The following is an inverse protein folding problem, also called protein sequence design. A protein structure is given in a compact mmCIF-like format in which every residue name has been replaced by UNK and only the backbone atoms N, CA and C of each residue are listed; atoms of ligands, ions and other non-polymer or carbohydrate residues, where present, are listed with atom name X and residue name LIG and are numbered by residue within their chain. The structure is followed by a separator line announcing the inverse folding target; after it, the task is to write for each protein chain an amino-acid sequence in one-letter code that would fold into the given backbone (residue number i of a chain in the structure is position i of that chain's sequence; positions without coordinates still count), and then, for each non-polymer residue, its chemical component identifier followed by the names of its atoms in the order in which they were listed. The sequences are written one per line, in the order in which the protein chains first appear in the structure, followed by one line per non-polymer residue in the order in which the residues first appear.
data_IF_542137923854
#
_entry.id   IF_542137923854
#
_cell.length_a   1.000
_cell.length_b   1.000
_cell.length_c   1.000
_cell.angle_alpha   90.00
_cell.angle_beta   90.00
_cell.angle_gamma   90.00
#
_symmetry.space_group_name_H-M   'P 1'
#
loop_
_entity.id
_entity.type
_entity.pdbx_description
1 polymer ?
#
# COMPACT_ATOMS: atom_id res chain seq x y z
N UNK A 1 -39.77 9.16 -26.65
CA UNK A 1 -40.66 10.72 -27.38
C UNK A 1 -41.47 10.52 -26.13
N UNK A 2 -41.23 11.70 -24.99
CA UNK A 2 -41.71 12.84 -24.15
C UNK A 2 -40.65 13.31 -23.99
N UNK A 3 -40.67 14.74 -23.98
CA UNK A 3 -39.82 15.54 -24.09
C UNK A 3 -40.02 16.95 -22.27
N UNK A 4 -39.26 17.91 -21.81
CA UNK A 4 -39.31 18.77 -20.89
C UNK A 4 -39.79 18.12 -19.63
N UNK A 5 -38.60 19.42 -18.63
CA UNK A 5 -38.18 20.82 -18.77
C UNK A 5 -36.92 20.88 -18.31
N UNK A 6 -36.34 21.73 -19.22
CA UNK A 6 -35.09 22.94 -18.37
C UNK A 6 -36.09 23.53 -17.32
N UNK A 7 -35.53 23.35 -16.53
CA UNK A 7 -35.80 23.92 -15.24
C UNK A 7 -34.23 25.17 -14.43
N UNK A 8 -34.32 26.28 -15.79
CA UNK A 8 -33.27 27.03 -14.84
C UNK A 8 -33.76 27.81 -13.75
N UNK A 9 -33.41 27.12 -12.39
CA UNK A 9 -33.56 27.47 -11.25
C UNK A 9 -32.26 28.23 -10.58
N UNK A 10 -32.40 29.81 -10.86
CA UNK A 10 -31.15 30.60 -10.02
C UNK A 10 -30.65 29.86 -8.76
N UNK A 11 -29.95 28.85 -8.42
CA UNK A 11 -29.51 28.46 -7.59
C UNK A 11 -28.72 29.45 -6.39
N UNK A 12 -29.37 30.48 -6.28
CA UNK A 12 -29.02 31.93 -5.00
C UNK A 12 -29.09 31.17 -4.20
N UNK A 13 -28.39 30.82 -3.18
CA UNK A 13 -27.98 30.61 -1.65
C UNK A 13 -27.41 29.43 -1.22
N UNK A 14 -27.27 28.75 -1.89
CA UNK A 14 -26.78 27.31 -1.61
C UNK A 14 -25.30 27.16 -0.78
N UNK A 15 -25.12 26.72 0.30
CA UNK A 15 -24.36 26.50 1.18
C UNK A 15 -22.66 25.58 0.41
N UNK A 16 -21.80 26.56 0.38
CA UNK A 16 -21.29 25.10 -0.26
C UNK A 16 -21.04 23.70 0.52
N UNK A 17 -21.40 22.65 -0.25
CA UNK A 17 -21.22 21.33 0.69
C UNK A 17 -20.42 20.68 0.01
N UNK A 18 -19.88 19.97 0.74
CA UNK A 18 -18.22 18.35 0.35
C UNK A 18 -19.56 17.24 0.39
N UNK A 19 -19.63 16.61 -0.89
CA UNK A 19 -20.60 15.22 -0.94
C UNK A 19 -19.12 14.06 -1.21
N UNK A 20 -19.47 13.32 -0.31
CA UNK A 20 -18.33 11.82 -0.15
C UNK A 20 -19.19 10.77 -0.61
N UNK A 21 -18.53 10.20 -1.34
CA UNK A 21 -19.25 9.09 -2.15
C UNK A 21 -17.72 7.52 -1.61
N UNK A 22 -18.60 6.27 -0.71
CA UNK A 22 -17.67 5.23 -0.37
C UNK A 22 -18.46 4.32 -0.38
N UNK A 23 -18.36 3.11 -0.61
CA UNK A 23 -18.87 1.82 -0.41
C UNK A 23 -18.78 1.46 1.03
N UNK A 24 -18.25 1.86 1.83
CA UNK A 24 -17.75 1.28 3.28
C UNK A 24 -17.79 2.44 4.23
N UNK A 25 -18.39 1.82 5.39
CA UNK A 25 -18.88 3.54 6.72
C UNK A 25 -17.30 3.88 7.40
N UNK A 26 -15.99 2.87 7.47
CA UNK A 26 -14.94 3.00 7.59
C UNK A 26 -14.33 3.96 7.05
N UNK A 27 -14.18 3.74 5.30
CA UNK A 27 -13.65 4.79 4.61
C UNK A 27 -14.61 6.13 4.10
N UNK A 28 -15.69 6.45 4.60
CA UNK A 28 -16.43 7.38 4.76
C UNK A 28 -16.00 8.24 6.19
N UNK A 29 -15.46 7.59 7.33
CA UNK A 29 -15.31 8.18 8.80
C UNK A 29 -13.67 8.57 7.98
N UNK A 30 -13.14 7.79 7.15
CA UNK A 30 -11.38 8.78 7.07
C UNK A 30 -11.48 9.81 6.03
N UNK A 31 -12.16 9.52 5.47
CA UNK A 31 -12.62 10.65 3.83
C UNK A 31 -12.69 11.63 5.10
N UNK A 32 -14.01 11.66 5.98
CA UNK A 32 -14.44 13.01 6.41
C UNK A 32 -13.21 13.77 7.75
N UNK A 33 -12.90 12.65 7.80
CA UNK A 33 -11.68 12.95 8.89
C UNK A 33 -10.49 13.77 8.20
N UNK A 34 -10.08 13.40 7.12
CA UNK A 34 -9.26 14.03 6.28
C UNK A 34 -9.65 14.89 5.44
N UNK A 35 -11.08 15.03 5.60
CA UNK A 35 -11.12 16.37 4.47
C UNK A 35 -11.27 17.85 5.81
N UNK A 36 -11.78 17.18 7.04
CA UNK A 36 -11.83 18.32 8.14
C UNK A 36 -10.43 18.76 8.54
N UNK A 37 -9.46 17.38 8.36
CA UNK A 37 -7.78 18.14 8.90
C UNK A 37 -7.83 19.09 7.63
N UNK A 38 -7.86 18.89 6.71
CA UNK A 38 -7.19 19.51 5.26
C UNK A 38 -8.07 20.95 5.29
N UNK A 39 -8.98 21.40 5.24
CA UNK A 39 -9.89 22.28 5.12
C UNK A 39 -9.69 22.93 7.36
N UNK A 40 -9.45 22.72 7.90
CA UNK A 40 -9.30 22.91 8.99
C UNK A 40 -8.48 23.29 9.70
N UNK A 41 -6.87 23.35 8.58
CA UNK A 41 -5.47 23.83 8.83
C UNK A 41 -5.29 24.84 9.57
N UNK A 42 -4.71 24.52 10.52
CA UNK A 42 -4.64 26.11 11.96
C UNK A 42 -2.80 26.51 11.86
N UNK A 43 -2.58 25.22 10.92
CA UNK A 43 -1.11 25.52 10.82
C UNK A 43 -0.04 26.30 9.76
N UNK A 44 0.48 26.73 10.20
CA UNK A 44 1.51 27.91 9.17
C UNK A 44 2.11 26.81 8.03
N UNK A 45 2.58 25.58 8.04
CA UNK A 45 3.05 24.96 7.52
C UNK A 45 1.71 23.54 6.97
N UNK A 46 2.32 22.64 5.58
CA UNK A 46 1.26 21.81 5.41
C UNK A 46 2.34 20.66 4.72
N UNK A 47 2.44 19.54 5.63
CA UNK A 47 2.89 18.08 4.72
C UNK A 47 2.24 17.27 4.25
N UNK A 48 2.14 17.05 2.64
CA UNK A 48 1.86 16.16 2.14
C UNK A 48 2.92 14.60 1.73
N UNK A 49 2.77 13.64 2.57
CA UNK A 49 3.63 12.53 2.31
C UNK A 49 3.38 11.52 1.75
N UNK A 50 3.85 11.36 0.39
CA UNK A 50 3.47 10.56 -0.25
C UNK A 50 5.12 10.31 -1.51
N UNK A 51 5.79 8.91 -1.05
CA UNK A 51 6.87 8.76 -2.33
C UNK A 51 6.97 8.87 -3.59
N UNK A 52 5.90 8.77 -4.04
CA UNK A 52 5.51 8.58 -5.39
C UNK A 52 6.08 9.75 -6.37
N UNK A 53 6.39 10.92 -5.41
CA UNK A 53 7.07 12.24 -5.86
C UNK A 53 8.18 12.08 -6.85
N UNK A 54 8.45 11.09 -5.97
CA UNK A 54 10.09 10.45 -7.09
C UNK A 54 9.44 10.35 -8.63
N UNK A 55 8.42 10.23 -8.67
CA UNK A 55 8.35 10.01 -10.17
C UNK A 55 7.53 11.21 -10.96
N UNK A 56 7.86 12.58 -10.16
CA UNK A 56 6.99 13.58 -10.73
C UNK A 56 8.06 14.10 -12.27
N UNK A 57 7.48 14.32 -13.34
CA UNK A 57 8.17 14.55 -14.56
C UNK A 57 7.99 16.40 -14.73
N UNK A 58 8.65 16.72 -15.65
CA UNK A 58 8.60 18.49 -15.79
C UNK A 58 7.48 18.88 -15.87
N UNK A 59 6.40 17.98 -16.11
CA UNK A 59 4.73 18.57 -16.32
C UNK A 59 4.60 19.02 -14.88
N UNK A 60 4.94 18.19 -14.04
CA UNK A 60 4.36 18.09 -12.55
C UNK A 60 5.30 18.92 -11.71
N UNK A 61 6.50 18.97 -11.69
CA UNK A 61 7.22 20.32 -11.31
C UNK A 61 6.69 21.97 -11.77
N UNK A 62 6.15 22.14 -13.22
CA UNK A 62 5.81 23.40 -13.99
C UNK A 62 4.19 23.37 -13.11
N UNK A 63 3.66 22.58 -12.43
CA UNK A 63 2.41 22.51 -11.95
C UNK A 63 2.80 23.08 -10.87
N UNK A 64 3.74 22.13 -9.92
CA UNK A 64 4.19 22.90 -8.06
C UNK A 64 4.31 24.54 -8.42
N UNK A 65 5.46 24.86 -9.12
CA UNK A 65 5.56 26.46 -9.61
C UNK A 65 4.10 27.13 -10.03
N UNK A 66 3.54 26.66 -10.34
CA UNK A 66 2.78 27.72 -10.74
C UNK A 66 1.35 27.69 -9.55
N UNK A 67 1.13 26.82 -9.03
CA UNK A 67 0.87 26.33 -7.58
C UNK A 67 1.22 27.43 -6.76
N UNK A 68 2.85 27.62 -6.37
CA UNK A 68 3.37 27.98 -5.72
C UNK A 68 2.77 29.92 -6.44
N UNK A 69 2.70 30.44 -7.50
CA UNK A 69 2.87 31.75 -8.20
C UNK A 69 1.21 32.20 -7.15
N UNK A 70 0.06 31.34 -7.68
CA UNK A 70 -1.06 31.26 -7.61
C UNK A 70 -1.55 31.19 -6.24
N UNK A 71 -0.92 30.36 -4.87
CA UNK A 71 -1.15 31.14 -3.99
C UNK A 71 -0.47 31.59 -3.33
N UNK A 72 0.65 32.13 -3.76
CA UNK A 72 1.51 32.75 -3.09
C UNK A 72 2.41 32.10 -1.57
N UNK A 73 2.81 31.01 -2.43
CA UNK A 73 3.33 29.83 -1.10
C UNK A 73 4.64 29.01 -1.38
N UNK A 74 5.21 28.75 -0.68
CA UNK A 74 6.69 28.02 -1.29
C UNK A 74 6.53 27.03 -0.65
N UNK A 75 6.45 26.00 -1.94
CA UNK A 75 6.52 24.63 -2.31
C UNK A 75 7.58 23.87 -2.25
N UNK A 76 8.28 22.92 -1.23
CA UNK A 76 9.49 22.30 -1.11
C UNK A 76 9.37 20.57 -0.88
N UNK A 77 10.41 20.20 -1.90
CA UNK A 77 10.16 18.42 -1.92
C UNK A 77 11.16 18.36 -0.76
N UNK A 78 11.14 17.42 0.46
CA UNK A 78 11.69 16.61 0.93
C UNK A 78 12.25 14.92 1.08
N UNK A 79 13.27 14.69 1.21
CA UNK A 79 13.80 13.02 1.31
C UNK A 79 14.19 13.39 2.34
N UNK A 80 13.55 12.18 3.37
CA UNK A 80 14.71 12.16 4.46
C UNK A 80 14.18 10.56 4.79
N UNK A 81 15.07 9.82 5.41
CA UNK A 81 15.11 8.43 5.94
C UNK A 81 14.26 7.08 4.79
N UNK A 82 14.56 7.75 3.41
CA UNK A 82 13.22 6.85 2.77
C UNK A 82 11.81 7.21 2.34
N UNK A 83 11.77 8.25 2.96
CA UNK A 83 10.56 8.81 3.04
C UNK A 83 10.29 10.12 2.26
N UNK A 84 9.29 10.59 1.35
CA UNK A 84 9.62 11.56 0.60
C UNK A 84 8.17 12.18 0.13
N UNK A 85 8.20 13.57 0.03
CA UNK A 85 6.89 14.29 0.35
C UNK A 85 7.15 15.59 0.58
N UNK A 86 6.30 16.48 -0.14
CA UNK A 86 6.17 18.12 -0.46
C UNK A 86 5.52 18.69 0.83
N UNK A 87 6.20 19.84 1.42
CA UNK A 87 6.56 21.06 2.78
C UNK A 87 5.99 22.28 2.01
N UNK A 88 4.72 22.19 2.08
CA UNK A 88 4.15 24.17 2.36
C UNK A 88 4.71 24.62 2.96
N UNK A 89 4.50 25.74 2.81
CA UNK A 89 5.09 26.96 3.86
C UNK A 89 4.37 28.37 2.97
N UNK A 90 5.04 29.44 4.11
CA UNK A 90 4.30 30.49 3.85
C UNK A 90 3.26 31.03 2.83
N UNK A 91 2.20 32.08 3.80
CA UNK A 91 1.32 32.19 2.86
C UNK A 91 -0.23 31.80 4.72
N UNK A 92 -1.07 32.41 3.48
CA UNK A 92 -2.43 32.32 4.86
C UNK A 92 -2.72 30.75 4.75
N UNK A 93 -3.29 30.56 6.17
CA UNK A 93 -3.83 28.66 5.97
C UNK A 93 -4.49 28.18 5.00
N UNK A 94 -5.70 29.09 4.60
CA UNK A 94 -6.52 28.78 2.79
C UNK A 94 -6.09 28.72 2.31
N UNK A 95 -4.48 29.24 2.16
CA UNK A 95 -4.03 29.20 0.85
C UNK A 95 -2.30 27.73 1.00
N UNK A 96 -2.19 27.71 2.04
CA UNK A 96 -1.69 26.31 2.14
C UNK A 96 -2.56 25.43 2.23
N UNK A 97 -3.68 25.09 2.66
CA UNK A 97 -4.49 24.19 2.78
C UNK A 97 -5.02 23.69 1.05
N UNK A 98 -5.28 25.31 0.48
CA UNK A 98 -5.90 24.79 -0.98
C UNK A 98 -4.53 24.37 -2.04
N UNK A 99 -3.43 24.63 -1.91
CA UNK A 99 -2.20 24.33 -2.42
C UNK A 99 -1.82 22.86 -2.17
N UNK A 100 -1.81 22.38 -0.96
CA UNK A 100 -1.95 20.88 -0.16
C UNK A 100 -3.18 20.31 -0.96
N UNK A 101 -4.08 20.59 -0.79
CA UNK A 101 -5.56 19.58 -1.85
C UNK A 101 -5.17 19.52 -2.94
N UNK A 102 -4.67 20.95 -3.91
CA UNK A 102 -3.97 20.26 -4.89
C UNK A 102 -2.95 19.53 -5.07
N UNK A 103 -1.63 19.54 -4.21
CA UNK A 103 -0.52 18.87 -4.43
C UNK A 103 -1.10 17.26 -3.99
N UNK A 104 -2.23 16.90 -2.89
CA UNK A 104 -2.74 15.88 -2.86
C UNK A 104 -3.42 15.01 -4.01
N UNK A 105 -4.46 16.16 -5.01
CA UNK A 105 -4.85 15.81 -6.06
C UNK A 105 -3.66 15.33 -7.15
N UNK A 106 -2.69 15.51 -7.91
CA UNK A 106 -1.28 15.35 -8.46
C UNK A 106 -0.67 14.19 -8.00
N UNK A 107 -0.63 13.76 -6.65
CA UNK A 107 0.06 12.71 -6.31
C UNK A 107 -1.02 12.05 -6.26
N UNK A 108 -2.52 11.59 -5.96
CA UNK A 108 -3.32 10.71 -6.73
C UNK A 108 -3.27 10.53 -7.90
N UNK A 109 -3.21 11.46 -9.21
CA UNK A 109 -2.91 10.87 -10.60
C UNK A 109 -1.49 10.57 -10.77
N UNK A 110 -0.64 11.05 -9.95
CA UNK A 110 1.11 9.97 -10.05
C UNK A 110 0.42 8.62 -9.98
N UNK A 111 -0.30 8.07 -8.83
CA UNK A 111 0.11 6.71 -8.24
C UNK A 111 -1.30 6.04 -9.00
N UNK A 112 -1.92 6.36 -9.86
CA UNK A 112 -2.63 5.48 -10.91
C UNK A 112 -2.29 5.24 -12.18
N UNK A 113 -1.01 6.25 -12.08
CA UNK A 113 -0.48 6.13 -13.49
C UNK A 113 0.57 5.27 -13.10
N UNK A 114 1.57 5.58 -12.53
CA UNK A 114 2.60 4.47 -11.58
C UNK A 114 1.64 2.91 -11.65
N UNK A 115 0.54 2.67 -10.96
CA UNK A 115 -0.46 1.52 -11.00
C UNK A 115 -0.74 0.85 -12.28
N UNK A 116 -1.29 2.03 -13.14
CA UNK A 116 -0.93 1.48 -14.39
C UNK A 116 -0.18 0.70 -15.61
N UNK A 117 1.19 1.67 -14.93
CA UNK A 117 2.39 1.07 -15.57
C UNK A 117 2.35 -0.25 -15.02
N UNK A 118 2.81 -0.52 -13.78
CA UNK A 118 3.39 -1.61 -12.71
C UNK A 118 2.33 -2.85 -13.58
N UNK A 119 0.87 -2.30 -13.33
CA UNK A 119 -0.06 -3.23 -13.73
C UNK A 119 0.07 -4.21 -15.36
N UNK A 120 1.01 -3.41 -16.16
CA UNK A 120 0.89 -3.88 -17.73
C UNK A 120 2.35 -3.95 -17.69
N UNK A 121 3.27 -4.01 -16.97
CA UNK A 121 4.47 -4.63 -16.68
C UNK A 121 4.28 -6.20 -16.01
N UNK A 122 3.30 -6.02 -14.67
CA UNK A 122 3.18 -7.17 -14.47
C UNK A 122 2.36 -8.14 -15.48
N UNK A 123 1.49 -7.74 -15.94
CA UNK A 123 0.84 -8.48 -17.34
C UNK A 123 1.36 -9.23 -17.98
N UNK A 124 2.42 -8.11 -18.85
CA UNK A 124 3.85 -8.98 -19.82
C UNK A 124 4.59 -9.65 -19.79
N UNK A 125 4.66 -9.26 -17.98
CA UNK A 125 5.90 -10.88 -16.87
C UNK A 125 5.07 -12.44 -17.36
N UNK A 126 3.76 -12.16 -17.16
CA UNK A 126 3.24 -13.35 -17.02
C UNK A 126 3.32 -13.82 -18.15
N UNK A 127 2.40 -13.32 -19.68
CA UNK A 127 2.72 -13.64 -20.69
C UNK A 127 3.79 -14.23 -21.60
N UNK A 128 5.29 -13.58 -20.98
CA UNK A 128 6.38 -13.94 -21.76
C UNK A 128 6.70 -15.21 -21.04
N UNK A 129 6.23 -15.43 -19.90
CA UNK A 129 6.73 -16.77 -18.84
C UNK A 129 6.13 -18.17 -19.60
N UNK A 130 4.27 -17.60 -19.83
CA UNK A 130 3.60 -18.44 -20.55
C UNK A 130 4.39 -18.98 -22.02
N UNK A 131 4.47 -18.17 -22.71
CA UNK A 131 5.05 -18.51 -23.93
C UNK A 131 6.58 -19.15 -24.01
N UNK A 132 7.54 -19.11 -22.51
CA UNK A 132 8.10 -20.13 -23.14
C UNK A 132 8.02 -20.93 -22.36
N UNK A 133 6.96 -21.76 -22.07
CA UNK A 133 6.58 -22.83 -21.76
C UNK A 133 5.82 -24.03 -22.63
N UNK A 134 6.27 -23.58 -24.03
CA UNK A 134 6.06 -24.55 -25.04
C UNK A 134 5.23 -23.91 -26.65
N UNK A 135 5.46 -23.02 -27.20
CA UNK A 135 5.46 -22.74 -28.05
C UNK A 135 6.53 -21.86 -29.20
N UNK A 136 7.45 -22.65 -30.21
CA UNK A 136 7.45 -21.92 -31.72
C UNK A 136 6.11 -21.55 -32.28
N UNK A 137 5.54 -20.14 -31.65
CA UNK A 137 4.88 -19.79 -32.40
C UNK A 137 4.78 -18.25 -32.91
N UNK A 138 4.55 -17.51 -33.97
CA UNK A 138 4.67 -15.97 -33.65
C UNK A 138 3.87 -15.52 -32.89
N UNK A 139 5.10 -14.19 -32.35
CA UNK A 139 4.73 -13.14 -31.88
C UNK A 139 2.89 -12.84 -31.64
N UNK A 140 1.99 -13.38 -30.66
CA UNK A 140 0.87 -13.09 -30.67
C UNK A 140 0.80 -11.69 -29.64
N UNK A 141 -0.05 -11.20 -30.30
CA UNK A 141 -0.15 -9.72 -30.04
C UNK A 141 -0.62 -9.84 -28.42
N UNK A 142 -0.36 -8.97 -27.61
CA UNK A 142 0.06 -8.68 -26.27
C UNK A 142 -1.66 -8.43 -25.49
N UNK A 143 -2.00 -7.29 -26.10
CA UNK A 143 -4.01 -7.15 -26.25
C UNK A 143 -4.68 -8.00 -26.04
N UNK A 144 -4.72 -9.46 -27.10
CA UNK A 144 -5.36 -10.77 -26.96
C UNK A 144 -4.98 -11.72 -26.37
N UNK A 145 -3.64 -11.78 -25.20
CA UNK A 145 -3.80 -12.69 -24.44
C UNK A 145 -4.40 -12.10 -23.28
N UNK A 146 -4.13 -10.76 -23.18
CA UNK A 146 -4.64 -9.97 -21.66
C UNK A 146 -6.11 -10.42 -21.32
N UNK A 147 -7.12 -9.63 -22.95
CA UNK A 147 -8.87 -9.83 -22.89
C UNK A 147 -9.15 -11.92 -22.68
N UNK A 148 -7.98 -12.66 -22.64
CA UNK A 148 -8.25 -14.34 -22.51
C UNK A 148 -7.86 -14.46 -21.04
N UNK A 149 -6.91 -13.46 -20.04
CA UNK A 149 -6.70 -13.99 -18.77
C UNK A 149 -8.70 -13.92 -17.79
N UNK A 150 -8.83 -14.99 -16.87
CA UNK A 150 -9.96 -15.07 -16.85
C UNK A 150 -9.85 -13.59 -15.16
N UNK A 151 -11.03 -13.31 -15.70
CA UNK A 151 -11.03 -12.02 -14.77
C UNK A 151 -11.94 -12.78 -13.57
N UNK A 152 -11.62 -11.81 -12.37
CA UNK A 152 -12.57 -12.09 -11.03
C UNK A 152 -14.31 -11.94 -11.19
N UNK A 153 -15.38 -11.85 -10.00
CA UNK A 153 -16.12 -11.63 -10.43
C UNK A 153 -16.66 -10.40 -10.20
N UNK A 154 -15.84 -9.57 -9.98
CA UNK A 154 -15.94 -8.08 -9.89
C UNK A 154 -15.48 -7.66 -11.62
N UNK A 155 -15.55 -8.61 -12.59
CA UNK A 155 -15.13 -8.03 -14.22
C UNK A 155 -13.15 -7.33 -13.56
N UNK A 156 -12.93 -7.36 -12.49
CA UNK A 156 -11.65 -6.18 -12.40
C UNK A 156 -9.96 -7.94 -12.46
N UNK A 157 -9.01 -7.64 -12.70
CA UNK A 157 -8.03 -8.65 -12.68
C UNK A 157 -7.50 -9.13 -11.13
N UNK A 158 -8.00 -7.83 -10.55
CA UNK A 158 -7.63 -7.70 -8.79
C UNK A 158 -9.11 -7.75 -7.56
N UNK A 159 -9.25 -7.97 -6.40
CA UNK A 159 -10.60 -7.85 -5.90
C UNK A 159 -10.24 -7.87 -4.50
N UNK A 160 -11.00 -7.11 -3.70
CA UNK A 160 -11.27 -7.56 -2.39
C UNK A 160 -12.19 -7.62 -1.61
N UNK A 161 -12.42 -8.53 -1.20
CA UNK A 161 -13.68 -9.81 -0.95
C UNK A 161 -13.48 -9.38 0.47
N UNK A 162 -14.36 -8.70 1.63
CA UNK A 162 -15.01 -9.29 2.83
C UNK A 162 -14.69 -10.77 3.34
N UNK A 163 -14.28 -10.94 4.41
CA UNK A 163 -14.41 -12.22 4.72
C UNK A 163 -15.23 -12.29 6.22
N UNK A 164 -16.36 -12.67 6.10
CA UNK A 164 -17.24 -12.99 7.45
C UNK A 164 -16.71 -13.61 8.23
N UNK A 165 -16.61 -13.01 9.65
CA UNK A 165 -15.69 -14.18 10.64
C UNK A 165 -17.25 -13.41 11.82
N UNK A 166 -18.08 -13.74 11.35
CA UNK A 166 -19.46 -13.95 12.05
C UNK A 166 -20.07 -15.24 13.19
N UNK A 167 -18.99 -16.07 12.74
CA UNK A 167 -19.07 -17.41 14.23
C UNK A 167 -18.14 -17.32 14.92
N UNK A 168 -17.33 -16.09 15.20
CA UNK A 168 -16.48 -16.13 16.62
C UNK A 168 -17.55 -15.69 17.41
N UNK A 169 -17.22 -15.80 18.97
CA UNK A 169 -18.43 -15.40 20.21
C UNK A 169 -17.90 -14.03 20.52
N UNK A 170 -16.82 -13.10 19.83
CA UNK A 170 -16.45 -11.82 20.37
C UNK A 170 -16.84 -10.68 19.75
N UNK A 171 -18.20 -10.34 19.50
CA UNK A 171 -18.88 -9.31 18.61
C UNK A 171 -18.03 -7.88 19.24
N UNK A 172 -17.72 -7.72 20.57
CA UNK A 172 -17.44 -6.48 21.06
C UNK A 172 -16.11 -5.74 21.74
N UNK A 173 -15.19 -6.82 21.49
CA UNK A 173 -13.69 -6.28 22.31
C UNK A 173 -12.68 -6.26 20.62
N UNK A 174 -13.38 -6.75 19.76
CA UNK A 174 -12.06 -5.49 18.76
C UNK A 174 -12.99 -5.34 17.16
N UNK A 175 -13.04 -4.63 16.70
CA UNK A 175 -13.54 -4.35 15.29
C UNK A 175 -12.55 -4.79 14.53
N UNK A 176 -12.18 -5.59 14.15
CA UNK A 176 -11.36 -6.23 13.04
C UNK A 176 -12.14 -6.58 11.95
N UNK A 177 -11.94 -5.93 10.40
CA UNK A 177 -12.02 -6.46 9.27
C UNK A 177 -11.47 -6.96 8.81
N UNK A 178 -11.37 -8.70 8.29
CA UNK A 178 -10.35 -9.05 6.97
C UNK A 178 -10.74 -9.27 5.66
N UNK A 179 -10.39 -8.67 4.91
CA UNK A 179 -10.48 -8.78 3.34
C UNK A 179 -9.60 -9.70 2.70
N UNK A 180 -9.96 -10.51 1.94
CA UNK A 180 -8.96 -11.24 1.23
C UNK A 180 -8.67 -10.28 -0.10
N UNK A 181 -7.36 -10.81 -0.39
CA UNK A 181 -7.17 -9.85 -1.27
C UNK A 181 -6.50 -10.75 -2.38
N UNK A 182 -7.31 -10.85 -3.88
CA UNK A 182 -6.71 -11.60 -5.04
C UNK A 182 -6.53 -11.09 -6.43
N UNK A 183 -5.39 -11.59 -6.95
CA UNK A 183 -4.97 -10.84 -8.13
C UNK A 183 -3.92 -12.27 -8.95
N UNK A 184 -4.56 -12.77 -9.75
CA UNK A 184 -4.22 -13.36 -10.83
C UNK A 184 -2.83 -13.50 -10.97
N UNK A 185 -2.92 -12.06 -12.07
CA UNK A 185 -1.55 -11.86 -12.77
C UNK A 185 -0.37 -12.05 -11.08
N UNK A 186 -0.44 -11.51 -10.33
CA UNK A 186 0.59 -11.63 -8.98
C UNK A 186 0.58 -13.03 -8.71
N UNK A 187 -0.28 -13.80 -8.31
CA UNK A 187 -0.29 -14.86 -7.88
C UNK A 187 0.36 -16.19 -9.11
N UNK A 188 -0.50 -15.80 -9.87
CA UNK A 188 1.04 -16.55 -11.18
C UNK A 188 2.24 -16.36 -11.04
N UNK A 189 3.16 -14.92 -10.83
CA UNK A 189 4.38 -14.65 -11.47
C UNK A 189 4.77 -15.07 -9.85
N UNK A 190 4.12 -15.22 -8.95
CA UNK A 190 4.35 -15.97 -7.61
C UNK A 190 5.10 -17.19 -7.27
N UNK A 191 4.03 -17.77 -8.11
CA UNK A 191 4.22 -19.24 -8.49
C UNK A 191 5.07 -19.66 -8.78
N UNK A 192 5.51 -18.65 -10.15
CA UNK A 192 6.94 -19.31 -10.76
C UNK A 192 8.02 -18.66 -9.91
N UNK A 193 8.07 -17.72 -9.49
CA UNK A 193 9.23 -17.36 -8.69
C UNK A 193 9.77 -19.04 -7.48
N UNK A 194 8.50 -18.82 -7.18
CA UNK A 194 8.74 -20.07 -5.95
C UNK A 194 8.94 -21.33 -6.73
N UNK A 195 9.37 -21.73 -8.23
CA UNK A 195 9.92 -22.32 -8.59
C UNK A 195 11.80 -22.44 -8.67
N UNK A 196 12.03 -21.40 -8.08
CA UNK A 196 13.37 -20.72 -8.30
C UNK A 196 13.90 -20.32 -7.45
N UNK A 197 13.22 -19.38 -6.08
CA UNK A 197 13.72 -19.11 -5.14
C UNK A 197 13.65 -20.88 -4.21
N UNK A 198 14.92 -20.89 -3.55
CA UNK A 198 14.44 -22.24 -2.89
C UNK A 198 14.34 -21.93 -1.66
N UNK A 199 13.16 -22.52 -0.75
CA UNK A 199 12.50 -23.02 0.61
C UNK A 199 11.01 -22.15 0.44
N UNK A 200 10.97 -22.51 1.62
CA UNK A 200 8.68 -22.13 2.12
C UNK A 200 8.40 -21.00 2.29
N UNK A 201 7.38 -20.11 1.10
CA UNK A 201 6.72 -18.79 1.45
C UNK A 201 6.62 -18.98 3.43
N UNK A 202 7.47 -17.47 3.62
CA UNK A 202 7.28 -17.01 4.77
C UNK A 202 5.80 -16.03 4.78
N UNK A 203 4.79 -16.68 5.83
CA UNK A 203 4.00 -15.66 6.11
C UNK A 203 4.45 -14.49 6.99
N UNK A 204 4.55 -12.96 6.44
CA UNK A 204 5.03 -12.07 7.06
C UNK A 204 3.89 -10.71 7.25
N UNK A 205 4.19 -9.64 7.84
CA UNK A 205 3.09 -8.34 7.61
C UNK A 205 3.67 -7.39 7.30
N UNK A 206 3.07 -6.35 7.01
CA UNK A 206 3.84 -4.82 6.70
C UNK A 206 2.12 -4.08 7.07
N UNK A 207 2.56 -2.99 7.53
CA UNK A 207 1.82 -2.19 7.77
C UNK A 207 1.25 -0.81 7.11
N UNK A 208 0.43 -0.54 6.47
CA UNK A 208 0.52 0.48 5.15
C UNK A 208 -0.52 1.87 5.56
N UNK A 209 -0.28 2.62 4.75
CA UNK A 209 -1.18 3.49 4.90
C UNK A 209 -2.86 3.16 4.13
N UNK A 210 -4.09 3.80 4.23
CA UNK A 210 -5.28 3.81 3.35
C UNK A 210 -4.84 3.30 1.91
N UNK A 211 -4.32 4.89 1.95
CA UNK A 211 -4.31 4.81 0.46
C UNK A 211 -3.66 3.94 -0.66
N UNK A 212 -2.56 2.97 0.03
CA UNK A 212 -1.45 1.95 -1.03
C UNK A 212 -2.40 0.85 -0.93
N UNK A 213 -3.76 0.91 0.12
CA UNK A 213 -3.97 -0.45 0.49
C UNK A 213 -4.64 -1.26 -1.03
N UNK A 214 -5.44 -0.55 -2.13
CA UNK A 214 -6.08 -0.72 -3.28
C UNK A 214 -4.73 -1.60 -3.89
N UNK A 215 -3.81 -0.42 -4.21
CA UNK A 215 -2.23 -0.57 -5.21
C UNK A 215 -1.58 -1.48 -4.63
N UNK A 216 -1.22 -2.03 -3.37
CA UNK A 216 -0.63 -3.16 -3.10
C UNK A 216 -1.67 -4.71 -3.71
N UNK A 217 -3.16 -4.64 -3.78
CA UNK A 217 -4.01 -5.30 -4.28
C UNK A 217 -4.04 -5.62 -5.98
N UNK A 218 -3.97 -4.68 -6.80
CA UNK A 218 -3.58 -4.04 -7.85
C UNK A 218 -2.52 -4.93 -8.30
N UNK A 219 -1.21 -4.26 -8.12
CA UNK A 219 0.01 -4.18 -8.41
C UNK A 219 1.10 -4.97 -7.81
N UNK A 220 0.76 -5.25 -6.75
CA UNK A 220 1.57 -5.70 -5.65
C UNK A 220 2.45 -5.26 -4.82
N UNK A 221 3.73 -5.48 -3.81
CA UNK A 221 4.33 -4.59 -3.33
C UNK A 221 5.13 -3.77 -3.68
N UNK A 222 5.54 -2.40 -3.25
CA UNK A 222 6.20 -1.50 -3.87
C UNK A 222 7.02 -0.99 -2.34
N UNK A 223 8.55 -0.50 -2.29
CA UNK A 223 9.06 0.04 -1.67
C UNK A 223 8.23 1.41 -1.64
N UNK A 224 8.32 2.33 -1.94
CA UNK A 224 7.36 3.31 -1.87
C UNK A 224 6.02 3.35 -1.39
N UNK A 225 5.16 2.30 -1.44
CA UNK A 225 3.94 2.52 -0.44
C UNK A 225 4.18 2.29 0.84
N UNK A 226 4.99 1.99 1.58
CA UNK A 226 5.15 1.62 3.01
C UNK A 226 6.68 1.44 3.69
N UNK A 227 7.60 2.37 3.38
CA UNK A 227 9.09 2.62 3.73
C UNK A 227 9.10 2.80 5.73
N UNK A 228 9.91 2.19 6.13
CA UNK A 228 9.81 1.95 7.63
C UNK A 228 10.39 3.31 7.88
N UNK A 229 10.32 3.92 9.20
CA UNK A 229 10.88 5.13 9.55
C UNK A 229 12.17 4.94 9.52
N UNK A 230 13.09 4.02 9.57
CA UNK A 230 14.48 3.62 9.65
C UNK A 230 14.80 2.30 8.29
N UNK A 231 15.35 2.63 6.97
CA UNK A 231 15.92 1.96 5.79
C UNK A 231 17.30 1.61 6.65
N UNK A 232 17.31 0.52 8.13
CA UNK A 232 18.35 0.01 8.79
C UNK A 232 18.59 -1.16 7.66
N UNK A 233 17.88 -1.81 7.29
CA UNK A 233 18.45 -3.23 6.43
C UNK A 233 18.89 -3.14 4.85
N UNK A 234 18.54 -2.39 4.19
CA UNK A 234 18.57 -1.95 2.60
C UNK A 234 17.23 -1.33 2.01
N UNK A 235 17.68 -0.79 1.07
CA UNK A 235 16.85 -0.23 0.14
C UNK A 235 15.65 -0.74 -0.71
N UNK A 236 15.03 -1.42 0.00
CA UNK A 236 13.74 -2.64 0.02
C UNK A 236 12.47 -2.47 0.18
N UNK A 237 11.99 -3.60 0.07
CA UNK A 237 10.08 -3.57 0.64
C UNK A 237 10.92 -4.52 2.27
N UNK A 238 10.23 -3.77 2.83
CA UNK A 238 9.97 -3.97 4.33
C UNK A 238 8.95 -5.02 4.75
N UNK A 239 9.35 -6.32 5.71
CA UNK A 239 7.92 -7.41 6.02
C UNK A 239 8.16 -7.42 7.55
N UNK A 240 7.52 -7.80 8.55
CA UNK A 240 8.15 -8.22 10.08
C UNK A 240 7.16 -9.42 10.25
N UNK A 241 7.79 -10.67 11.19
CA UNK A 241 7.33 -11.84 11.35
C UNK A 241 6.18 -11.69 11.78
N UNK A 242 5.95 -10.34 12.77
CA UNK A 242 4.81 -10.13 13.95
C UNK A 242 3.79 -8.83 13.43
N UNK A 243 2.71 -8.97 13.66
CA UNK A 243 1.84 -7.89 13.34
C UNK A 243 2.46 -6.86 14.46
N UNK A 244 2.95 -7.17 16.06
CA UNK A 244 3.15 -5.83 16.78
C UNK A 244 4.17 -5.85 16.49
N UNK A 245 5.24 -6.05 15.62
CA UNK A 245 6.76 -5.35 15.24
C UNK A 245 6.08 -4.71 13.58
N UNK A 246 5.17 -5.23 13.16
CA UNK A 246 5.06 -4.13 12.10
C UNK A 246 4.51 -2.83 12.81
N UNK A 247 3.70 -2.90 14.00
CA UNK A 247 2.98 -1.57 14.27
C UNK A 247 4.03 -1.00 15.03
N UNK A 248 5.19 -1.37 15.38
CA UNK A 248 6.43 -0.40 15.92
C UNK A 248 7.39 -0.03 14.63
N UNK A 249 7.38 -0.53 13.70
CA UNK A 249 8.32 -0.19 12.43
C UNK A 249 7.78 0.82 11.71
N UNK A 250 6.12 0.75 11.91
CA UNK A 250 5.91 2.42 11.01
C UNK A 250 4.50 2.67 11.67
N UNK A 251 5.29 3.65 12.82
CA UNK A 251 4.82 4.70 13.53
C UNK A 251 3.62 5.34 13.30
N UNK A 252 3.26 5.86 11.95
CA UNK A 252 2.52 6.98 11.56
C UNK A 252 1.47 6.20 11.49
N UNK A 253 0.45 7.16 12.96
CA UNK A 253 -0.72 7.26 13.35
C UNK A 253 -1.72 8.20 12.87
N UNK A 254 -1.39 8.74 11.92
CA UNK A 254 -2.22 9.66 11.33
C UNK A 254 -3.61 9.37 10.86
N UNK A 255 -3.91 8.15 10.40
CA UNK A 255 -5.52 7.41 10.06
C UNK A 255 -6.39 7.37 11.54
N UNK A 256 -7.45 6.78 11.48
CA UNK A 256 -8.32 6.83 12.31
C UNK A 256 -8.22 5.50 13.07
N UNK A 257 -7.93 4.09 11.92
CA UNK A 257 -7.92 2.56 11.71
C UNK A 257 -5.92 2.41 11.12
N UNK A 258 -6.17 1.41 11.16
CA UNK A 258 -4.37 0.56 10.90
C UNK A 258 -5.20 -0.47 9.78
N UNK A 259 -4.42 -0.30 9.04
CA UNK A 259 -4.41 -1.39 7.90
C UNK A 259 -2.87 -2.36 7.69
N UNK A 260 -2.90 -3.72 7.70
CA UNK A 260 -1.97 -4.47 8.28
C UNK A 260 -2.12 -5.13 7.03
N UNK A 261 -1.23 -5.72 6.24
CA UNK A 261 -1.68 -6.48 4.82
C UNK A 261 -0.49 -8.01 5.03
N UNK A 262 -1.11 -8.76 5.38
CA UNK A 262 -0.93 -11.00 5.55
C UNK A 262 -0.07 -10.77 4.36
N UNK A 263 1.02 -11.00 3.95
CA UNK A 263 1.87 -11.92 2.78
C UNK A 263 2.53 -12.82 2.81
N UNK A 264 2.04 -13.54 1.67
CA UNK A 264 3.53 -14.86 1.51
C UNK A 264 5.30 -13.98 0.79
N UNK A 265 6.02 -14.31 1.13
CA UNK A 265 6.71 -13.74 1.22
C UNK A 265 8.17 -15.06 0.16
N UNK A 266 8.75 -14.88 -0.46
CA UNK A 266 9.88 -15.38 -0.64
C UNK A 266 11.36 -15.07 -0.82
N UNK A 267 11.51 -15.02 1.20
CA UNK A 267 12.62 -14.57 1.41
C UNK A 267 13.80 -15.68 1.45
N UNK A 268 13.84 -16.50 0.74
CA UNK A 268 14.73 -17.66 0.46
C UNK A 268 16.25 -17.88 1.15
N UNK A 269 17.50 -17.67 0.44
CA UNK A 269 18.40 -17.21 1.13
C UNK A 269 18.77 -16.34 1.55
N UNK A 270 18.55 -15.83 2.80
CA UNK A 270 18.97 -14.80 3.89
C UNK A 270 20.15 -14.28 4.35
N UNK A 271 20.62 -12.86 4.04
CA UNK A 271 21.82 -12.63 5.36
C UNK A 271 21.27 -11.30 5.77
N UNK A 272 22.21 -11.16 6.73
CA UNK A 272 22.49 -9.71 7.55
C UNK A 272 22.09 -8.54 6.53
N UNK A 273 21.39 -7.63 7.08
CA UNK A 273 20.91 -6.37 5.94
C UNK A 273 21.99 -5.27 6.52
N UNK A 274 22.03 -4.15 6.11
CA UNK A 274 22.67 -3.29 5.91
C UNK A 274 22.40 -2.10 5.57
N UNK A 275 22.23 -0.55 5.42
CA UNK A 275 21.62 0.82 5.07
C UNK A 275 22.12 0.73 3.60
N UNK A 276 23.04 0.37 3.33
CA UNK A 276 23.78 0.63 2.36
C UNK A 276 23.21 -0.02 0.94
N UNK A 277 22.53 -1.32 1.32
CA UNK A 277 22.29 -2.45 0.27
C UNK A 277 21.04 -2.01 -0.62
N UNK A 278 21.22 -2.09 -1.73
CA UNK A 278 20.36 -1.60 -2.75
C UNK A 278 19.82 -2.99 -3.72
N UNK A 279 20.50 -4.04 -3.91
CA UNK A 279 20.30 -5.07 -4.01
C UNK A 279 21.00 -5.99 -2.80
N UNK A 280 20.60 -7.43 -2.64
CA UNK A 280 21.36 -8.67 -2.13
C UNK A 280 22.76 -8.59 -2.51
N UNK A 281 23.36 -9.17 -1.46
CA UNK A 281 24.68 -9.35 -1.51
C UNK A 281 24.96 -10.57 -2.32
N UNK A 282 26.14 -10.90 -2.98
CA UNK A 282 26.04 -12.08 -3.63
C UNK A 282 26.74 -13.29 -2.51
N UNK A 283 26.10 -14.59 -2.76
CA UNK A 283 26.54 -15.71 -1.56
C UNK A 283 27.99 -16.21 -2.29
N UNK A 284 28.76 -15.69 -3.04
CA UNK A 284 29.96 -16.27 -3.15
C UNK A 284 30.34 -15.13 -4.39
N UNK A 285 31.62 -16.18 -5.10
CA UNK A 285 32.61 -15.54 -5.87
C UNK A 285 31.42 -14.94 -7.35
N UNK A 286 30.54 -15.55 -7.76
CA UNK A 286 29.81 -15.26 -9.09
C UNK A 286 29.12 -13.93 -8.55
N UNK A 287 28.93 -12.57 -9.04
CA UNK A 287 27.98 -12.05 -8.43
C UNK A 287 26.51 -11.68 -8.73
N UNK A 288 26.54 -12.76 -9.94
CA UNK A 288 24.97 -12.97 -10.53
C UNK A 288 24.39 -13.34 -9.50
N UNK A 289 24.87 -14.29 -8.39
CA UNK A 289 24.32 -15.39 -7.23
C UNK A 289 23.99 -14.81 -5.98
N UNK A 290 22.80 -13.49 -6.06
CA UNK A 290 22.87 -13.27 -4.88
C UNK A 290 21.50 -13.59 -3.57
N UNK A 291 21.82 -13.35 -2.83
CA UNK A 291 20.75 -13.71 -1.53
C UNK A 291 19.52 -13.55 -2.09
N UNK A 292 18.36 -13.71 -1.44
CA UNK A 292 17.15 -13.28 -2.05
C UNK A 292 16.27 -12.36 -0.95
N UNK A 293 17.24 -12.51 -0.13
CA UNK A 293 16.80 -11.08 1.03
C UNK A 293 17.59 -10.63 2.12
N UNK A 294 17.33 -9.68 2.80
CA UNK A 294 18.40 -9.76 4.04
C UNK A 294 17.42 -9.52 4.87
N UNK A 295 18.11 -9.78 6.24
CA UNK A 295 17.16 -9.52 7.90
C UNK A 295 17.56 -9.01 8.83
N UNK A 296 17.40 -8.78 9.88
CA UNK A 296 17.47 -8.40 10.93
C UNK A 296 18.33 -8.98 11.81
N UNK A 297 18.88 -8.83 13.19
CA UNK A 297 19.79 -9.51 13.36
C UNK A 297 19.27 -10.65 14.23
N UNK A 298 17.19 -10.05 14.65
CA UNK A 298 16.70 -11.30 15.87
C UNK A 298 16.24 -11.94 14.94
N UNK A 299 16.28 -11.79 13.00
CA UNK A 299 15.26 -12.68 12.14
C UNK A 299 13.47 -12.35 12.01
N UNK A 300 13.30 -11.29 13.00
CA UNK A 300 11.67 -10.49 12.99
C UNK A 300 11.68 -9.65 12.22
N UNK A 301 12.36 -8.81 11.40
CA UNK A 301 12.39 -8.42 10.12
C UNK A 301 13.42 -8.27 8.75
N UNK A 302 12.39 -9.15 7.32
CA UNK A 302 12.75 -9.18 6.40
C UNK A 302 12.63 -7.91 4.95
N UNK A 303 14.10 -7.61 4.68
CA UNK A 303 13.85 -7.14 3.37
C UNK A 303 13.53 -7.86 2.25
N UNK A 304 12.81 -7.72 1.45
CA UNK A 304 12.76 -8.29 -0.61
C UNK A 304 13.44 -7.07 -1.46
N UNK A 305 14.22 -7.42 -2.66
CA UNK A 305 13.95 -6.42 -3.32
C UNK A 305 13.83 -6.44 -4.55
N UNK A 306 12.60 -7.45 -4.66
CA UNK A 306 12.04 -7.19 -5.89
C UNK A 306 10.66 -7.67 -5.22
N UNK A 307 9.13 -6.83 -5.69
CA UNK A 307 7.90 -7.12 -5.88
C UNK A 307 7.26 -8.00 -5.96
N UNK A 308 7.49 -8.96 -7.01
CA UNK A 308 7.14 -10.22 -7.56
C UNK A 308 8.02 -11.45 -6.82
N UNK A 309 8.38 -11.06 -5.36
CA UNK A 309 8.93 -11.94 -4.34
C UNK A 309 7.64 -11.93 -3.24
N UNK A 310 7.05 -11.11 -3.20
CA UNK A 310 6.00 -10.98 -2.18
C UNK A 310 4.49 -11.05 -2.62
N UNK A 311 3.63 -12.04 -2.25
CA UNK A 311 2.10 -11.60 -2.32
C UNK A 311 1.15 -11.21 -1.71
N UNK A 312 0.30 -10.49 -1.94
CA UNK A 312 -0.80 -9.80 -0.26
C UNK A 312 -1.56 -11.04 -0.65
N UNK A 313 -2.18 -11.70 0.47
CA UNK A 313 -3.45 -12.24 0.80
C UNK A 313 -4.47 -11.71 1.50
N UNK A 314 -4.47 -10.62 2.74
CA UNK A 314 -5.35 -10.53 3.30
C UNK A 314 -4.94 -8.71 3.92
N UNK A 315 -5.95 -8.32 3.53
CA UNK A 315 -6.15 -7.20 4.37
C UNK A 315 -6.74 -7.00 5.66
N UNK A 316 -6.24 -6.43 7.06
CA UNK A 316 -6.53 -6.67 8.43
C UNK A 316 -6.57 -5.22 8.92
N UNK A 317 -8.03 -4.57 8.72
CA UNK A 317 -8.19 -3.30 9.32
C UNK A 317 -8.23 -3.08 10.99
N UNK A 318 -8.18 -2.86 11.70
CA UNK A 318 -8.45 -2.42 13.04
C UNK A 318 -8.46 -1.18 13.65
N UNK A 319 -9.89 -0.58 14.39
CA UNK A 319 -9.40 0.58 14.76
C UNK A 319 -8.39 0.89 15.60
N UNK A 320 -8.18 1.91 16.02
CA UNK A 320 -6.96 2.38 17.09
C UNK A 320 -7.80 2.24 18.78
N UNK A 321 -9.15 1.94 18.75
CA UNK A 321 -9.21 2.00 20.09
C UNK A 321 -8.79 0.98 20.80
N UNK A 322 -8.08 0.71 22.07
CA UNK A 322 -7.64 -0.04 22.90
C UNK A 322 -6.10 -0.19 22.80
N UNK A 323 -5.43 0.63 22.03
CA UNK A 323 -3.66 0.11 22.70
C UNK A 323 -2.55 1.16 23.86
N UNK A 324 -3.97 1.56 24.65
CA UNK A 324 -3.28 2.96 25.66
C UNK A 324 -4.16 2.13 27.33
N UNK A 325 -4.40 1.16 27.38
CA UNK A 325 -4.62 0.30 28.73
C UNK A 325 -4.04 -1.33 28.57
N UNK A 326 -3.10 -1.46 29.12
CA UNK A 326 -2.30 -2.72 29.48
C UNK A 326 -0.43 -2.65 29.50
N UNK A 327 -0.44 -1.13 29.65
CA UNK A 327 0.92 -1.42 29.93
C UNK A 327 0.97 -0.81 31.61
N UNK A 328 0.55 -1.38 31.96
CA UNK A 328 0.67 -1.45 33.68
C UNK A 328 -0.55 -2.67 34.61
N UNK A 329 0.23 -3.85 34.28
CA UNK A 329 -0.31 -5.00 35.31
C UNK A 329 0.22 -6.33 35.25
N UNK A 330 1.14 -6.68 35.92
CA UNK A 330 1.64 -8.05 36.39
C UNK A 330 2.42 -8.76 34.91
N UNK A 331 3.43 -9.16 34.75
CA UNK A 331 4.05 -10.20 34.65
C UNK A 331 3.44 -11.48 35.21
N UNK A 332 2.46 -12.30 34.65
CA UNK A 332 2.66 -13.69 34.56
C UNK A 332 1.52 -14.61 33.98
N UNK A 333 1.69 -14.91 32.89
CA UNK A 333 1.13 -16.22 32.29
C UNK A 333 1.67 -16.76 30.81
N UNK A 334 2.16 -17.23 30.66
CA UNK A 334 2.02 -17.94 29.41
C UNK A 334 0.46 -18.41 29.00
N UNK A 335 -0.22 -17.36 28.06
CA UNK A 335 -1.36 -18.09 27.15
C UNK A 335 -1.97 -17.05 26.35
N UNK A 336 -1.99 -15.65 26.29
CA UNK A 336 -2.78 -14.97 25.80
C UNK A 336 -2.25 -14.06 24.52
N UNK A 337 -1.60 -14.83 23.53
CA UNK A 337 -1.15 -14.24 22.61
C UNK A 337 -1.25 -15.66 20.93
N UNK A 338 -1.77 -16.99 21.44
CA UNK A 338 -1.64 -18.12 21.38
C UNK A 338 -3.19 -18.26 20.47
N UNK A 339 -4.20 -17.65 20.48
CA UNK A 339 -6.06 -17.77 20.16
C UNK A 339 -6.15 -16.66 18.91
N UNK A 340 -5.29 -16.01 18.24
CA UNK A 340 -5.43 -15.39 16.70
C UNK A 340 -4.68 -16.23 15.39
N UNK A 341 -3.60 -17.23 15.96
CA UNK A 341 -2.80 -17.66 14.99
C UNK A 341 -3.78 -19.27 14.41
N UNK A 342 -4.47 -19.59 15.40
CA UNK A 342 -5.20 -21.09 15.19
C UNK A 342 -6.02 -20.80 14.37
N UNK A 343 -6.89 -19.93 13.68
CA UNK A 343 -7.88 -19.79 13.25
C UNK A 343 -7.82 -19.17 11.43
N UNK A 344 -6.47 -18.20 11.13
CA UNK A 344 -6.22 -18.30 9.74
C UNK A 344 -5.71 -19.92 9.35
N UNK A 345 -5.04 -20.37 9.75
CA UNK A 345 -4.49 -21.84 9.35
C UNK A 345 -5.41 -22.82 9.25
N UNK A 346 -6.82 -22.93 9.86
CA UNK A 346 -8.17 -24.04 10.09
C UNK A 346 -8.56 -24.09 8.93
N UNK A 347 -9.04 -22.26 7.87
CA UNK A 347 -9.82 -22.32 7.07
C UNK A 347 -9.45 -22.79 5.71
N UNK A 348 -8.28 -23.43 5.60
CA UNK A 348 -7.54 -23.75 4.16
C UNK A 348 -7.79 -25.45 4.49
N UNK A 349 -7.81 -26.39 5.35
CA UNK A 349 -7.88 -27.95 5.80
C UNK A 349 -9.76 -28.20 5.01
#
# INVERSE_FOLDING_TARGET
ARSSAFDDSEDSGRTPCIELFTNSPEALREAQAWAVRMLHMHSTSAEVKNNLIVHFGQEDHTALMNLQAIFNVVITEFFRKGKCGILIIGGASVAISSAAIHVESMLCQAQDYFAQIEEEDLLHSVVRWEGLRGSEGPRISFYSLYSKMPKLPSQSYYERTPIDLSDSADKERQRKYVEKMENYALKQLFELNRERVMGKPQWLYQCVRAQFCDQICRVGFQREYAPPEEQGYGAGIYFTTEMKRALELWEDRSEEFIYIIEAQVLTGKSIKGSPELIVPPPTGSDPLDCYNSVTSDLKDIYVIFHSQQALPQFLITCTKILTLWDYSLNCNTDNDVLVVYSWILNANS
#
